data_IF_572862639772
#
_entry.id   IF_572862639772
#
_cell.length_a   1.000
_cell.length_b   1.000
_cell.length_c   1.000
_cell.angle_alpha   90.00
_cell.angle_beta   90.00
_cell.angle_gamma   90.00
#
_symmetry.space_group_name_H-M   'P 1'
#
loop_
_entity.id
_entity.type
_entity.pdbx_description
1 polymer ?
#
# COMPACT_ATOMS: atom_id res chain seq x y z
N UNK A 1 -6.28 23.32 -1.09
CA UNK A 1 -7.82 22.69 -1.49
C UNK A 1 -8.36 21.74 -2.28
N UNK A 2 -7.77 22.11 -3.49
CA UNK A 2 -8.26 21.04 -4.41
C UNK A 2 -7.71 19.26 -4.11
N UNK A 3 -6.85 19.10 -3.41
CA UNK A 3 -6.53 17.51 -2.53
C UNK A 3 -7.05 17.04 -2.03
N UNK A 4 -8.02 17.99 -1.59
CA UNK A 4 -8.62 16.46 -0.83
C UNK A 4 -10.44 16.43 -0.95
N UNK A 5 -10.32 17.08 -2.42
CA UNK A 5 -11.72 16.38 -3.76
C UNK A 5 -10.95 15.41 -3.96
N UNK A 6 -9.54 15.08 -4.29
CA UNK A 6 -9.51 13.86 -5.60
C UNK A 6 -9.43 12.56 -4.17
N UNK A 7 -9.40 12.67 -2.53
CA UNK A 7 -9.36 11.51 -1.66
C UNK A 7 -10.94 11.46 -1.66
N UNK A 8 -12.11 12.55 -2.16
CA UNK A 8 -13.22 11.90 -1.46
C UNK A 8 -14.36 11.17 -2.97
N UNK A 9 -13.59 11.32 -4.73
CA UNK A 9 -14.21 11.10 -5.78
C UNK A 9 -13.59 9.55 -5.40
N UNK A 10 -12.25 9.38 -5.19
CA UNK A 10 -12.07 7.94 -5.02
C UNK A 10 -12.72 7.08 -4.17
N UNK A 11 -13.47 7.61 -2.69
CA UNK A 11 -14.24 7.04 -2.09
C UNK A 11 -15.74 6.53 -2.53
N UNK A 12 -16.45 7.77 -3.39
CA UNK A 12 -17.39 7.69 -4.20
C UNK A 12 -17.18 6.46 -5.26
N UNK A 13 -16.04 6.00 -5.84
CA UNK A 13 -16.64 5.14 -6.54
C UNK A 13 -16.22 3.54 -6.08
N UNK A 14 -16.20 3.32 -4.46
CA UNK A 14 -15.93 2.03 -3.65
C UNK A 14 -17.29 2.14 -3.95
N UNK A 15 -18.37 2.69 -3.84
CA UNK A 15 -19.74 2.30 -3.78
C UNK A 15 -20.71 1.69 -4.30
N UNK A 16 -19.98 1.07 -5.76
CA UNK A 16 -20.49 -0.35 -6.92
C UNK A 16 -19.80 -1.67 -6.38
N UNK A 17 -19.98 -2.16 -5.73
CA UNK A 17 -19.33 -3.60 -5.80
C UNK A 17 -20.26 -4.44 -5.27
N UNK A 18 -21.03 -5.91 -5.72
CA UNK A 18 -21.70 -6.50 -5.03
C UNK A 18 -22.07 -7.28 -3.57
N UNK A 19 -22.46 -7.15 -3.36
CA UNK A 19 -23.31 -7.79 -1.90
C UNK A 19 -22.42 -8.01 -0.67
N UNK A 20 -22.67 -7.31 -0.01
CA UNK A 20 -22.27 -7.35 1.51
C UNK A 20 -21.95 -9.04 2.43
N UNK A 21 -21.60 -9.78 1.47
CA UNK A 21 -21.78 -10.60 2.41
C UNK A 21 -20.01 -11.30 3.23
N UNK A 22 -19.11 -10.98 2.19
CA UNK A 22 -17.57 -11.25 3.30
C UNK A 22 -16.59 -9.83 3.09
N UNK A 23 -17.34 -8.55 2.88
CA UNK A 23 -16.34 -7.59 2.95
C UNK A 23 -15.84 -7.21 3.98
N UNK A 24 -14.95 -6.88 4.63
CA UNK A 24 -13.95 -6.57 5.48
C UNK A 24 -12.92 -5.48 5.32
N UNK A 25 -12.83 -4.79 6.68
CA UNK A 25 -11.99 -3.33 6.73
C UNK A 25 -11.25 -3.69 7.72
N UNK A 26 -9.99 -3.68 7.13
CA UNK A 26 -8.70 -3.56 8.27
C UNK A 26 -8.06 -2.00 8.22
N UNK A 27 -7.39 -1.84 9.97
CA UNK A 27 -6.14 -0.60 9.56
C UNK A 27 -5.00 -1.27 10.01
N UNK A 28 -4.41 -1.24 9.27
CA UNK A 28 -2.97 -1.74 8.81
C UNK A 28 -1.85 -0.83 9.93
N UNK A 29 -0.67 -1.28 10.27
CA UNK A 29 0.14 -0.38 11.72
C UNK A 29 1.74 -0.71 11.07
N UNK A 30 2.20 -0.64 10.38
CA UNK A 30 3.93 -0.75 10.59
C UNK A 30 5.18 0.00 9.14
N UNK A 31 6.34 -0.50 8.96
CA UNK A 31 6.91 0.06 8.03
C UNK A 31 6.36 -0.92 6.80
N UNK A 32 5.40 -0.44 5.70
CA UNK A 32 4.52 -0.71 4.85
C UNK A 32 4.69 -0.05 3.45
N UNK A 33 5.06 -0.30 2.36
CA UNK A 33 4.97 0.26 1.10
C UNK A 33 3.97 0.23 0.34
N UNK A 34 3.07 -0.56 0.82
CA UNK A 34 1.59 -1.30 0.92
C UNK A 34 0.85 -0.29 1.13
N UNK A 35 0.78 0.77 2.68
CA UNK A 35 -0.01 1.34 3.09
C UNK A 35 0.51 2.58 4.03
N UNK A 36 1.74 2.52 3.72
CA UNK A 36 2.34 3.73 5.02
C UNK A 36 2.84 3.11 6.25
N UNK A 37 2.62 4.02 6.65
CA UNK A 37 3.27 3.70 8.44
C UNK A 37 1.64 3.40 9.02
N UNK A 38 0.70 3.60 8.37
CA UNK A 38 -0.76 3.90 9.19
C UNK A 38 -1.84 3.41 7.94
N UNK A 39 -2.42 3.03 7.44
CA UNK A 39 -3.17 2.96 6.29
C UNK A 39 -4.48 1.60 6.73
N UNK A 40 -5.44 1.46 6.15
CA UNK A 40 -6.59 0.96 5.60
C UNK A 40 -6.55 -0.18 4.32
N UNK A 41 -7.46 -0.91 4.71
CA UNK A 41 -7.55 -1.67 3.82
C UNK A 41 -8.61 -2.33 3.59
N UNK A 42 -9.34 -2.26 2.83
CA UNK A 42 -10.77 -3.03 2.21
C UNK A 42 -10.12 -4.22 1.43
N UNK A 43 -10.23 -5.34 1.86
CA UNK A 43 -10.57 -7.16 1.32
C UNK A 43 -12.48 -7.35 1.29
N UNK A 44 -11.98 -8.26 -0.35
CA UNK A 44 -13.21 -8.53 -0.43
C UNK A 44 -12.76 -10.27 -1.39
N UNK A 45 -13.35 -11.46 -0.90
CA UNK A 45 -12.71 -12.38 -1.10
C UNK A 45 -11.40 -11.83 -1.06
N UNK A 46 -10.23 -12.92 -2.39
CA UNK A 46 -8.78 -13.13 -2.15
C UNK A 46 -8.20 -11.56 -2.35
N UNK A 47 -9.10 -10.13 -2.66
CA UNK A 47 -8.56 -9.40 -3.16
C UNK A 47 -8.48 -8.26 -2.03
N UNK A 48 -7.64 -7.42 -1.78
CA UNK A 48 -7.36 -6.17 -0.74
C UNK A 48 -7.01 -5.13 -1.43
N UNK A 49 -7.60 -3.70 -1.26
CA UNK A 49 -7.06 -2.83 -1.42
C UNK A 49 -6.58 -1.87 -0.42
N UNK A 50 -5.51 -0.99 -0.36
CA UNK A 50 -5.01 -0.76 0.47
C UNK A 50 -4.69 0.83 0.19
N UNK A 51 -4.99 1.93 1.05
CA UNK A 51 -4.36 2.88 0.98
C UNK A 51 -3.53 3.70 2.67
N UNK A 52 -2.16 4.13 2.67
CA UNK A 52 -2.24 5.16 3.53
C UNK A 52 -1.45 6.05 3.73
N UNK A 53 -1.54 7.44 4.29
CA UNK A 53 -0.77 7.97 4.62
C UNK A 53 -0.08 8.77 5.54
N UNK A 54 -0.55 8.19 6.57
CA UNK A 54 -0.20 8.63 7.91
C UNK A 54 1.08 8.45 8.68
N UNK A 55 2.16 9.25 8.50
CA UNK A 55 3.56 9.93 8.26
C UNK A 55 4.03 8.61 7.58
N UNK A 56 5.19 9.04 6.46
CA UNK A 56 6.13 7.95 6.31
C UNK A 56 5.66 8.14 4.38
N UNK A 57 5.72 7.32 3.80
CA UNK A 57 5.16 6.79 2.09
C UNK A 57 3.77 6.44 2.48
N UNK A 58 3.29 7.55 0.76
CA UNK A 58 1.91 7.59 0.92
C UNK A 58 1.75 6.37 -0.20
N UNK A 59 0.88 5.40 0.41
CA UNK A 59 1.01 4.00 -0.36
C UNK A 59 -0.30 4.17 -0.66
N UNK A 60 -0.58 3.33 -1.83
CA UNK A 60 -2.12 2.58 -2.52
C UNK A 60 -1.24 1.82 -3.22
N UNK A 61 -2.45 0.67 -2.66
CA UNK A 61 -1.66 -0.97 -3.28
C UNK A 61 -3.04 -1.76 -3.31
N UNK A 62 -2.34 -2.50 -3.75
CA UNK A 62 -3.58 -4.30 -4.60
C UNK A 62 -3.19 -5.21 -3.99
N UNK A 63 -3.53 -6.36 -3.20
CA UNK A 63 -3.09 -7.80 -2.91
C UNK A 63 -4.19 -8.30 -3.17
N UNK A 64 -3.50 -9.76 -3.57
CA UNK A 64 -4.02 -11.03 -3.92
C UNK A 64 -3.74 -11.53 -2.93
N UNK A 65 -4.05 -12.45 -2.02
CA UNK A 65 -3.87 -13.83 -0.97
C UNK A 65 -4.42 -15.05 -1.72
N UNK A 66 -3.38 -16.06 -2.11
CA UNK A 66 -4.04 -17.37 -2.29
C UNK A 66 -5.40 -17.85 -1.37
N UNK A 67 -5.10 -17.39 -0.29
CA UNK A 67 -6.51 -18.39 0.76
C UNK A 67 -6.97 -16.99 1.79
N UNK A 68 -8.42 -16.50 1.47
CA UNK A 68 -8.98 -15.81 2.63
C UNK A 68 -8.85 -15.92 3.87
N UNK A 69 -9.12 -17.45 3.83
CA UNK A 69 -8.99 -17.21 5.74
C UNK A 69 -7.53 -18.04 6.09
N UNK A 70 -6.97 -17.57 7.27
CA UNK A 70 -5.61 -18.24 8.04
C UNK A 70 -4.21 -17.74 7.03
N UNK A 71 -3.64 -18.26 7.46
CA UNK A 71 -1.86 -17.94 7.15
C UNK A 71 -2.08 -18.07 5.48
N UNK A 72 -1.82 -17.40 4.85
CA UNK A 72 -1.47 -17.09 3.29
C UNK A 72 -0.24 -16.23 2.77
N UNK A 73 0.28 -17.25 1.95
CA UNK A 73 1.21 -16.51 1.00
C UNK A 73 0.02 -15.00 0.14
N UNK A 74 1.10 -13.95 -0.49
CA UNK A 74 -0.03 -12.89 -1.50
C UNK A 74 1.11 -12.01 -2.17
N UNK A 75 0.59 -11.41 -3.18
CA UNK A 75 1.35 -10.93 -4.01
C UNK A 75 0.49 -9.75 -4.05
N UNK A 76 1.32 -8.36 -4.50
CA UNK A 76 0.35 -7.15 -4.29
C UNK A 76 1.50 -6.19 -5.51
N UNK A 77 0.68 -4.97 -5.85
CA UNK A 77 1.30 -4.03 -6.35
C UNK A 77 1.08 -2.98 -5.39
N UNK A 78 2.20 -1.92 -5.31
CA UNK A 78 2.51 -0.67 -4.65
C UNK A 78 2.79 -0.08 -5.41
N UNK A 79 1.81 1.54 -5.22
CA UNK A 79 1.89 2.45 -6.13
C UNK A 79 2.44 3.59 -4.49
N UNK A 80 3.81 3.75 -4.44
CA UNK A 80 4.49 4.99 -3.02
C UNK A 80 4.73 6.24 -3.81
N UNK A 81 3.69 7.05 -3.65
CA UNK A 81 4.23 8.19 -3.80
C UNK A 81 5.13 9.05 -3.93
N UNK A 82 5.67 9.23 -2.66
CA UNK A 82 6.96 9.79 -1.75
C UNK A 82 7.95 8.61 -1.59
N UNK A 83 8.10 8.14 -2.29
CA UNK A 83 9.67 6.96 -2.70
C UNK A 83 11.05 7.16 -2.12
N UNK A 84 11.48 8.37 -2.38
CA UNK A 84 12.51 8.99 -2.49
C UNK A 84 12.37 10.53 -2.75
N UNK A 85 13.22 11.42 -2.49
CA UNK A 85 13.34 12.14 -2.35
C UNK A 85 14.51 12.69 -2.90
N UNK A 86 14.32 13.30 -3.74
CA UNK A 86 15.61 14.53 -4.93
C UNK A 86 15.76 16.05 -4.79
N UNK A 87 17.40 16.13 -4.95
CA UNK A 87 17.16 17.19 -4.59
C UNK A 87 17.63 18.20 -5.64
N UNK A 88 17.09 18.68 -6.24
CA UNK A 88 17.56 20.06 -7.12
C UNK A 88 18.43 20.68 -7.47
N UNK A 89 18.69 21.47 -8.51
CA UNK A 89 20.12 22.32 -8.94
C UNK A 89 19.37 23.63 -7.94
N UNK A 90 17.34 23.97 -7.69
CA UNK A 90 17.36 24.86 -7.04
C UNK A 90 17.62 25.09 -5.80
N UNK A 91 17.83 23.77 -5.04
CA UNK A 91 17.59 23.48 -3.79
C UNK A 91 16.37 23.33 -2.93
N UNK A 92 15.92 23.07 -3.79
CA UNK A 92 14.28 22.26 -4.11
C UNK A 92 14.70 20.83 -3.84
N UNK A 93 13.40 19.95 -2.75
CA UNK A 93 13.17 18.74 -2.79
C UNK A 93 11.64 18.38 -3.91
N UNK A 94 11.96 17.45 -4.05
CA UNK A 94 10.57 16.93 -5.05
C UNK A 94 10.40 15.31 -5.20
N UNK A 95 9.58 14.77 -4.69
CA UNK A 95 9.25 13.64 -4.13
C UNK A 95 8.82 12.71 -5.34
N UNK A 96 10.06 11.62 -5.67
CA UNK A 96 9.84 10.49 -6.46
C UNK A 96 8.97 9.28 -6.33
N UNK A 97 7.98 9.36 -7.34
CA UNK A 97 6.96 8.23 -7.08
C UNK A 97 7.41 6.79 -7.56
N UNK A 98 6.91 5.47 -6.79
CA UNK A 98 7.52 4.51 -7.02
C UNK A 98 6.62 3.57 -7.45
N UNK A 99 6.48 2.77 -8.67
CA UNK A 99 5.98 1.55 -8.72
C UNK A 99 6.42 -0.26 -8.81
N UNK A 100 5.63 -1.27 -8.01
CA UNK A 100 6.22 -2.39 -8.12
C UNK A 100 6.01 -3.33 -7.70
N UNK A 101 5.91 -4.74 -7.83
CA UNK A 101 5.18 -5.84 -7.39
C UNK A 101 5.55 -5.95 -5.77
N UNK A 102 5.15 -6.70 -5.24
CA UNK A 102 5.93 -7.45 -3.74
C UNK A 102 4.60 -9.23 -3.06
N UNK A 103 6.05 -9.65 -2.76
CA UNK A 103 5.10 -10.98 -2.63
C UNK A 103 5.46 -10.93 -0.96
N UNK A 104 4.30 -11.74 -0.50
CA UNK A 104 4.70 -12.14 1.17
C UNK A 104 4.11 -12.84 1.68
N UNK A 105 3.86 -12.97 2.96
CA UNK A 105 3.00 -13.74 3.86
C UNK A 105 2.33 -13.26 4.65
N UNK A 106 1.15 -13.53 4.91
CA UNK A 106 -0.10 -13.18 6.12
C UNK A 106 0.11 -14.22 6.96
N UNK A 107 0.54 -13.88 8.67
CA UNK A 107 0.32 -14.96 9.56
C UNK A 107 -0.89 -14.93 10.27
N UNK A 108 -2.10 -15.05 10.37
CA UNK A 108 -3.27 -15.05 11.08
C UNK A 108 -2.92 -15.18 12.75
N UNK A 109 -3.39 -14.18 13.54
CA UNK A 109 -3.08 -14.91 15.21
C UNK A 109 -4.62 -14.59 16.04
N UNK A 110 -5.87 -14.05 15.04
CA UNK A 110 -6.62 -14.67 15.17
C UNK A 110 -7.63 -14.18 14.42
N UNK A 111 -8.98 -14.12 14.44
CA UNK A 111 -10.25 -13.43 13.52
C UNK A 111 -10.23 -12.35 13.07
N UNK A 112 -9.09 -11.29 14.16
CA UNK A 112 -9.65 -9.85 13.43
C UNK A 112 -8.21 -9.52 13.44
N UNK A 113 -6.97 -10.21 13.40
CA UNK A 113 -5.58 -9.73 13.89
C UNK A 113 -4.71 -10.51 12.98
N UNK A 114 -3.94 -10.02 11.91
CA UNK A 114 -2.78 -10.22 11.40
C UNK A 114 -1.34 -9.97 11.58
N UNK A 115 -0.50 -10.62 10.65
CA UNK A 115 0.91 -9.51 10.61
C UNK A 115 1.20 -10.26 9.41
N UNK A 116 1.58 -9.10 8.06
CA UNK A 116 2.22 -9.25 7.19
C UNK A 116 3.21 -9.02 6.85
N UNK A 117 4.49 -9.87 6.36
CA UNK A 117 5.54 -9.88 6.11
C UNK A 117 5.72 -10.17 4.48
N UNK A 118 6.59 -9.04 3.56
CA UNK A 118 6.80 -8.94 2.40
C UNK A 118 7.82 -8.64 2.27
N UNK A 119 8.09 -8.17 0.80
CA UNK A 119 9.29 -7.41 0.34
C UNK A 119 9.01 -8.02 -1.53
N UNK A 120 9.74 -6.71 -2.23
CA UNK A 120 9.80 -6.69 -3.59
C UNK A 120 10.54 -5.27 -4.15
N UNK A 121 10.58 -4.99 -5.36
CA UNK A 121 11.85 -4.55 -6.12
C UNK A 121 10.40 -3.77 -6.86
N UNK A 122 10.85 -2.15 -6.94
CA UNK A 122 10.07 -1.24 -7.65
C UNK A 122 10.72 0.06 -8.36
N UNK A 123 10.06 0.56 -9.78
CA UNK A 123 10.93 1.11 -10.64
C UNK A 123 10.76 2.92 -9.97
N UNK A 124 11.35 3.38 -9.77
CA UNK A 124 11.31 4.88 -9.64
C UNK A 124 10.61 5.61 -11.03
N UNK A 125 9.39 6.21 -10.83
CA UNK A 125 8.51 7.38 -11.74
C UNK A 125 9.08 8.42 -11.85
N UNK A 126 9.59 9.04 -12.69
CA UNK A 126 10.31 10.17 -13.15
C UNK A 126 11.58 10.78 -12.50
N UNK A 127 12.18 9.63 -12.23
CA UNK A 127 13.59 9.97 -11.89
C UNK A 127 14.43 10.38 -12.99
N UNK A 128 14.78 11.84 -12.75
CA UNK A 128 15.67 12.61 -13.76
C UNK A 128 16.75 11.74 -13.55
N UNK A 129 17.52 12.04 -14.42
CA UNK A 129 19.46 11.24 -14.40
C UNK A 129 20.17 11.85 -12.79
N UNK A 130 19.71 12.38 -11.72
CA UNK A 130 20.06 12.64 -10.26
C UNK A 130 20.07 11.32 -9.37
N UNK A 131 18.47 10.40 -9.97
CA UNK A 131 18.55 9.45 -8.99
C UNK A 131 19.86 8.21 -9.65
N UNK A 132 20.53 8.28 -8.75
CA UNK A 132 21.75 7.28 -8.99
C UNK A 132 21.14 5.61 -9.44
N UNK A 133 19.98 5.32 -8.72
CA UNK A 133 19.48 4.09 -8.87
C UNK A 133 17.81 4.51 -9.60
N UNK A 134 17.62 3.74 -10.91
CA UNK A 134 16.19 3.73 -11.47
C UNK A 134 15.07 3.19 -10.55
N UNK A 135 15.68 2.31 -9.43
CA UNK A 135 14.57 1.14 -8.94
C UNK A 135 15.08 0.88 -7.23
N UNK A 136 14.33 0.97 -6.73
CA UNK A 136 14.56 0.51 -5.03
C UNK A 136 13.64 -0.43 -4.57
N UNK A 137 14.45 -1.14 -3.54
CA UNK A 137 13.17 -1.71 -2.62
C UNK A 137 11.76 -1.43 -2.13
N UNK A 138 10.88 -2.32 -1.91
CA UNK A 138 9.26 -2.15 -1.44
C UNK A 138 9.88 -3.08 -0.06
N UNK A 139 8.93 -2.66 0.72
CA UNK A 139 8.86 -3.79 2.48
C UNK A 139 7.61 -3.62 2.88
N UNK A 140 7.13 -4.53 3.55
CA UNK A 140 5.51 -4.67 4.26
C UNK A 140 5.96 -4.88 5.29
N UNK A 141 5.88 -5.03 6.83
CA UNK A 141 6.22 -5.25 7.81
C UNK A 141 5.15 -4.22 8.36
N UNK A 142 3.59 -5.07 8.55
CA UNK A 142 2.43 -4.79 9.09
C UNK A 142 1.54 -5.70 9.82
N UNK A 143 1.16 -5.00 10.81
CA UNK A 143 0.11 -5.64 11.83
C UNK A 143 -1.36 -4.68 11.29
N UNK A 144 -2.34 -6.36 10.90
CA UNK A 144 -3.41 -5.48 10.78
C UNK A 144 -4.87 -5.97 12.01
N UNK A 145 -5.52 -4.98 11.90
CA UNK A 145 -6.53 -5.20 12.36
C UNK A 145 -8.04 -4.93 11.85
N UNK A 146 -8.64 -5.87 11.58
CA UNK A 146 -9.96 -5.99 11.28
C UNK A 146 -11.31 -5.87 11.60
N UNK A 147 -12.51 -5.44 11.18
CA UNK A 147 -13.96 -4.86 12.00
C UNK A 147 -14.75 -5.13 10.97
#
# INVERSE_FOLDING_TARGET
MKKWLAVFAIAGMLVAIPSQSEAQVSVRLGLSSMTGLVGVQYQTGNISLGAGPLAGPIAISARYALNTEGNSLWAGLAFVLNAAEVLEEDFTSKDVPQVGPLVGYRIELNETLDISIGGGYGIYLGADADLNDTAGPLLDISIGYSF
#
